data_IF_546927774033
#
_entry.id   IF_546927774033
#
_cell.length_a   1.000
_cell.length_b   1.000
_cell.length_c   1.000
_cell.angle_alpha   90.00
_cell.angle_beta   90.00
_cell.angle_gamma   90.00
#
_symmetry.space_group_name_H-M   'P 1'
#
loop_
_entity.id
_entity.type
_entity.pdbx_description
1 polymer ?
#
# COMPACT_ATOMS: atom_id res chain seq x y z
N UNK A 1 -6.03 -31.05 71.25
CA UNK A 1 -5.26 -30.31 71.74
C UNK A 1 -4.62 -29.09 70.46
N UNK A 2 -4.03 -28.41 70.33
CA UNK A 2 -3.71 -27.48 69.25
C UNK A 2 -2.35 -27.35 69.49
N UNK A 3 -1.75 -27.80 68.65
CA UNK A 3 -0.24 -27.45 68.25
C UNK A 3 0.27 -26.67 66.90
N UNK A 4 0.04 -25.49 66.61
CA UNK A 4 0.17 -24.68 65.40
C UNK A 4 1.07 -24.09 65.62
N UNK A 5 1.84 -24.40 64.02
CA UNK A 5 3.26 -23.65 63.51
C UNK A 5 3.12 -23.71 61.93
N UNK A 6 2.53 -22.48 61.52
CA UNK A 6 3.15 -21.26 60.89
C UNK A 6 4.41 -21.26 60.21
N UNK A 7 4.30 -20.77 59.07
CA UNK A 7 5.36 -20.00 58.15
C UNK A 7 5.65 -20.67 56.29
N UNK A 8 5.26 -20.49 55.64
CA UNK A 8 6.06 -20.44 54.35
C UNK A 8 5.42 -19.78 53.17
N UNK A 9 5.10 -18.83 53.03
CA UNK A 9 4.48 -18.20 52.06
C UNK A 9 5.24 -18.22 50.79
N UNK A 10 5.40 -19.16 49.90
CA UNK A 10 5.65 -19.36 48.79
C UNK A 10 5.38 -18.43 47.88
N UNK A 11 6.36 -17.18 47.43
CA UNK A 11 5.58 -16.34 45.90
C UNK A 11 6.35 -17.20 45.09
N UNK A 12 5.02 -17.41 44.24
CA UNK A 12 5.53 -18.25 42.53
C UNK A 12 5.80 -16.92 42.38
N UNK A 13 7.28 -16.71 41.83
CA UNK A 13 7.78 -15.42 40.44
C UNK A 13 7.15 -15.90 39.88
N UNK A 14 5.90 -15.28 39.07
CA UNK A 14 6.05 -15.62 37.33
C UNK A 14 6.94 -15.41 36.48
N UNK A 15 7.70 -15.63 36.32
CA UNK A 15 8.28 -14.94 35.08
C UNK A 15 7.44 -14.69 33.88
N UNK A 16 7.25 -13.47 33.55
CA UNK A 16 6.56 -13.18 32.44
C UNK A 16 7.85 -12.89 31.44
N UNK A 17 7.86 -13.87 30.82
CA UNK A 17 8.44 -13.62 29.75
C UNK A 17 8.25 -12.96 28.40
N UNK A 18 8.41 -11.47 28.56
CA UNK A 18 8.78 -10.62 27.40
C UNK A 18 9.51 -10.55 26.10
N UNK A 19 8.80 -11.72 25.83
CA UNK A 19 9.06 -12.41 24.41
C UNK A 19 9.22 -10.30 23.43
N UNK A 20 10.57 -9.79 23.23
CA UNK A 20 10.63 -8.16 22.65
C UNK A 20 9.75 -8.67 21.14
N UNK A 21 8.63 -7.81 21.04
CA UNK A 21 8.50 -7.21 19.30
C UNK A 21 9.61 -6.82 18.21
N UNK A 22 10.30 -7.37 18.28
CA UNK A 22 11.54 -7.01 17.18
C UNK A 22 10.61 -5.99 16.64
N UNK A 23 10.40 -5.02 16.80
CA UNK A 23 9.74 -3.75 15.53
C UNK A 23 10.96 -3.44 14.51
N UNK A 24 10.48 -4.14 13.48
CA UNK A 24 11.68 -4.00 12.05
C UNK A 24 11.26 -3.00 12.02
N UNK A 25 11.94 -1.84 11.78
CA UNK A 25 12.75 -0.95 11.39
C UNK A 25 12.23 -0.97 10.25
N UNK A 26 11.28 0.07 9.42
CA UNK A 26 11.36 0.06 8.36
C UNK A 26 12.52 0.95 7.19
N UNK A 27 13.04 0.79 6.10
CA UNK A 27 13.80 1.35 5.38
C UNK A 27 13.11 2.59 5.44
N UNK A 28 14.03 3.74 5.88
CA UNK A 28 13.59 5.39 6.16
C UNK A 28 14.18 5.61 4.59
N UNK A 29 13.14 6.87 3.86
CA UNK A 29 13.57 7.13 2.59
C UNK A 29 14.58 8.39 3.02
N UNK A 30 16.27 8.17 2.15
CA UNK A 30 16.92 8.99 2.50
C UNK A 30 17.04 10.11 1.47
N UNK A 31 17.41 11.28 1.28
CA UNK A 31 17.19 12.20 0.88
C UNK A 31 17.84 11.77 -0.78
N UNK A 32 19.01 11.00 -1.03
CA UNK A 32 19.50 11.09 -1.97
C UNK A 32 18.44 9.35 -2.72
N UNK A 33 18.05 8.32 -1.85
CA UNK A 33 17.25 7.56 -2.30
C UNK A 33 15.84 8.39 -2.97
N UNK A 34 15.28 9.04 -2.52
CA UNK A 34 14.42 9.86 -3.07
C UNK A 34 14.43 10.91 -4.50
N UNK A 35 16.04 11.41 -4.38
CA UNK A 35 16.04 11.84 -6.06
C UNK A 35 16.51 10.55 -6.87
N UNK A 36 17.17 9.64 -6.64
CA UNK A 36 17.22 8.03 -7.07
C UNK A 36 15.87 7.67 -7.74
N UNK A 37 15.09 7.83 -6.85
CA UNK A 37 13.54 7.51 -7.02
C UNK A 37 12.79 8.16 -8.10
N UNK A 38 12.45 9.65 -7.76
CA UNK A 38 12.00 10.37 -8.25
C UNK A 38 12.53 10.71 -10.05
N UNK A 39 13.98 10.69 -10.20
CA UNK A 39 14.63 10.35 -11.22
C UNK A 39 14.37 9.44 -12.49
N UNK A 40 14.07 8.15 -11.93
CA UNK A 40 13.92 7.02 -12.65
C UNK A 40 12.72 6.48 -12.93
N UNK A 41 11.58 7.36 -12.07
CA UNK A 41 9.84 7.53 -11.91
C UNK A 41 9.65 7.64 -13.57
N UNK A 42 9.47 8.08 -14.34
CA UNK A 42 9.97 8.34 -15.79
C UNK A 42 9.62 7.56 -16.74
N UNK A 43 10.35 6.85 -16.66
CA UNK A 43 11.11 5.60 -17.45
C UNK A 43 10.54 4.29 -16.88
N UNK A 44 10.05 4.30 -15.14
CA UNK A 44 9.01 3.14 -14.86
C UNK A 44 7.73 3.45 -15.38
N UNK A 45 7.13 4.43 -15.71
CA UNK A 45 5.66 4.41 -16.29
C UNK A 45 5.89 4.08 -17.34
N UNK A 46 6.88 3.45 -18.22
CA UNK A 46 6.49 3.02 -19.56
C UNK A 46 5.82 1.19 -19.47
N UNK A 47 5.69 0.74 -17.64
CA UNK A 47 4.83 -0.66 -18.02
C UNK A 47 4.13 -0.98 -16.88
N UNK A 48 3.57 -1.62 -16.12
CA UNK A 48 3.34 -2.37 -14.71
C UNK A 48 4.39 -2.88 -14.71
N UNK A 49 5.18 -4.17 -15.16
CA UNK A 49 6.19 -4.42 -14.65
C UNK A 49 7.64 -3.38 -13.97
N UNK A 50 7.81 -1.99 -14.78
CA UNK A 50 8.83 -1.27 -14.58
C UNK A 50 8.15 -0.43 -13.43
N UNK A 51 7.39 -0.16 -13.56
CA UNK A 51 6.43 0.83 -12.59
C UNK A 51 6.42 -0.19 -11.07
N UNK A 52 6.29 -1.22 -10.96
CA UNK A 52 6.14 -2.37 -9.52
C UNK A 52 7.68 -2.44 -9.25
N UNK A 53 8.43 -2.57 -10.43
CA UNK A 53 10.08 -2.90 -9.46
C UNK A 53 10.35 -1.42 -8.98
N UNK A 54 10.03 -0.49 -9.82
CA UNK A 54 10.30 0.92 -9.38
C UNK A 54 10.15 0.79 -7.90
N UNK A 55 8.71 0.70 -7.43
CA UNK A 55 8.43 0.85 -6.51
C UNK A 55 8.82 -0.19 -5.26
N UNK A 56 8.91 -1.49 -5.79
CA UNK A 56 9.68 -2.34 -4.84
C UNK A 56 11.51 -1.56 -4.32
N UNK A 57 11.61 -1.13 -5.53
CA UNK A 57 12.96 -0.62 -4.85
C UNK A 57 13.02 0.30 -4.07
N UNK A 58 11.98 1.45 -4.43
CA UNK A 58 12.19 2.61 -3.62
C UNK A 58 10.69 2.89 -2.69
N UNK A 59 9.82 1.64 -2.46
CA UNK A 59 8.79 1.90 -1.33
C UNK A 59 9.20 2.59 -0.19
N UNK A 60 10.37 2.98 0.39
CA UNK A 60 10.56 3.63 1.95
C UNK A 60 10.48 5.56 1.43
N UNK A 61 10.54 5.57 -0.08
CA UNK A 61 9.87 7.02 -0.29
C UNK A 61 9.05 7.46 -1.23
N UNK A 62 7.83 6.70 -0.81
CA UNK A 62 6.68 6.93 -1.56
C UNK A 62 5.49 7.79 -0.45
N UNK A 63 6.29 8.99 -0.73
CA UNK A 63 5.69 10.39 0.28
C UNK A 63 5.86 11.12 -0.91
N UNK A 64 5.04 12.60 -0.62
CA UNK A 64 4.95 13.98 -0.77
C UNK A 64 5.03 13.82 -2.71
N UNK A 65 5.83 14.22 -3.03
CA UNK A 65 5.10 14.71 -4.81
C UNK A 65 6.28 13.23 -5.69
N UNK A 66 6.75 12.50 -4.60
CA UNK A 66 6.83 10.90 -5.52
C UNK A 66 5.60 9.95 -5.31
N UNK A 67 4.78 10.13 -4.22
CA UNK A 67 3.94 9.40 -4.03
C UNK A 67 2.41 10.30 -4.90
N UNK A 68 2.36 11.29 -5.03
CA UNK A 68 1.43 12.10 -6.28
C UNK A 68 1.95 11.62 -7.80
N UNK A 69 3.50 11.20 -7.88
CA UNK A 69 3.75 10.71 -9.63
C UNK A 69 3.43 9.68 -9.59
N UNK A 70 3.34 8.49 -8.35
CA UNK A 70 3.06 7.29 -8.63
C UNK A 70 1.41 7.03 -8.61
N UNK A 71 0.89 7.95 -7.84
CA UNK A 71 -1.06 8.23 -8.44
C UNK A 71 -1.22 8.11 -9.63
N UNK A 72 -0.60 9.21 -10.25
CA UNK A 72 -0.14 9.78 -12.27
C UNK A 72 0.05 8.35 -12.86
N UNK A 73 1.08 7.87 -12.41
CA UNK A 73 1.41 6.64 -13.04
C UNK A 73 0.45 5.37 -13.34
N UNK A 74 0.17 5.44 -12.15
CA UNK A 74 -1.35 4.01 -11.78
C UNK A 74 -2.32 4.39 -12.35
N UNK A 75 -2.69 5.46 -12.39
CA UNK A 75 -3.80 6.06 -13.12
C UNK A 75 -3.72 6.01 -14.63
N UNK A 76 -2.72 6.84 -15.25
CA UNK A 76 -2.45 6.39 -16.63
C UNK A 76 -2.12 5.54 -16.92
N UNK A 77 -1.52 4.34 -16.49
CA UNK A 77 -1.20 2.60 -16.82
C UNK A 77 -2.66 1.68 -16.81
N UNK A 78 -3.74 2.43 -16.34
CA UNK A 78 -4.63 1.84 -16.05
C UNK A 78 -6.04 1.83 -17.21
N UNK A 79 -5.58 3.58 -17.99
CA UNK A 79 -6.06 3.90 -18.91
C UNK A 79 -5.42 3.62 -19.98
N UNK A 80 -4.30 3.70 -20.04
CA UNK A 80 -3.81 3.58 -21.52
C UNK A 80 -3.25 1.93 -21.85
N UNK A 81 -3.24 1.14 -20.68
CA UNK A 81 -2.57 0.11 -20.55
C UNK A 81 -3.11 -1.07 -19.47
N UNK A 82 -4.50 -1.25 -18.61
CA UNK A 82 -5.02 -1.76 -17.79
C UNK A 82 -4.28 -3.09 -17.38
N UNK A 83 -4.19 -4.10 -18.81
CA UNK A 83 -3.41 -5.20 -18.46
C UNK A 83 -4.05 -6.28 -17.23
N UNK A 84 -5.55 -5.80 -17.58
CA UNK A 84 -6.36 -6.51 -16.34
C UNK A 84 -6.04 -8.00 -15.64
N UNK A 85 -5.59 -8.78 -16.72
CA UNK A 85 -4.98 -10.60 -16.15
C UNK A 85 -4.08 -10.49 -15.84
N UNK A 86 -2.85 -9.82 -16.12
CA UNK A 86 -1.40 -9.77 -15.55
C UNK A 86 -1.31 -8.98 -14.64
N UNK A 87 -1.95 -7.73 -14.29
CA UNK A 87 -1.91 -7.12 -13.44
C UNK A 87 -2.48 -7.74 -11.82
N UNK A 88 -3.67 -8.75 -12.16
CA UNK A 88 -4.32 -9.07 -11.25
C UNK A 88 -3.28 -10.71 -10.75
N UNK A 89 -3.07 -10.81 -11.71
CA UNK A 89 -1.39 -12.18 -10.68
C UNK A 89 -0.56 -10.99 -10.20
N UNK A 90 -0.14 -10.32 -10.77
CA UNK A 90 0.87 -9.31 -9.77
C UNK A 90 0.38 -8.85 -8.23
N UNK A 91 -0.44 -8.81 -8.15
CA UNK A 91 -1.37 -8.23 -7.23
C UNK A 91 -1.97 -9.12 -6.05
N UNK A 92 -2.34 -10.50 -6.85
CA UNK A 92 -2.61 -11.77 -5.88
C UNK A 92 -1.18 -11.92 -5.32
N UNK A 93 -0.31 -12.15 -5.94
CA UNK A 93 1.05 -12.93 -5.33
C UNK A 93 1.85 -11.85 -4.20
N UNK A 94 1.22 -10.20 -4.01
CA UNK A 94 1.77 -10.09 -3.02
C UNK A 94 1.17 -9.33 -2.69
N UNK A 95 0.22 -8.79 -1.15
CA UNK A 95 -0.53 -7.90 -0.97
C UNK A 95 -0.36 -6.56 -0.61
N UNK A 96 1.04 -6.40 -0.03
CA UNK A 96 1.62 -4.94 -0.03
C UNK A 96 1.19 -4.38 -1.71
N UNK A 97 1.56 -4.69 -2.53
CA UNK A 97 1.52 -4.66 -4.07
C UNK A 97 0.52 -3.72 -4.27
N UNK A 98 -0.92 -5.19 -4.12
CA UNK A 98 -2.50 -4.43 -4.03
C UNK A 98 -2.86 -3.16 -3.33
N UNK A 99 -2.16 -3.46 -1.73
CA UNK A 99 -2.63 -2.05 -1.15
C UNK A 99 -2.06 -0.67 -1.97
N UNK A 100 -0.79 -1.31 -2.05
CA UNK A 100 -0.02 0.21 -2.96
C UNK A 100 -0.84 0.60 -4.04
N UNK A 101 -1.11 -0.10 -4.87
CA UNK A 101 -1.85 0.17 -6.13
C UNK A 101 -3.22 0.75 -6.00
N UNK A 102 -3.96 0.31 -4.46
CA UNK A 102 -4.99 1.06 -4.79
C UNK A 102 -5.75 1.59 -4.00
N UNK A 103 -4.05 2.25 -3.23
CA UNK A 103 -3.88 3.44 -2.65
C UNK A 103 -3.50 4.51 -3.37
N UNK A 104 -3.20 4.85 -4.52
CA UNK A 104 -2.82 5.43 -5.60
C UNK A 104 -4.17 5.89 -6.75
N UNK A 105 -5.00 5.20 -6.43
CA UNK A 105 -6.21 5.69 -6.74
C UNK A 105 -6.93 6.68 -6.18
N UNK A 106 -6.66 7.44 -6.11
CA UNK A 106 -6.77 8.71 -5.05
C UNK A 106 -7.11 10.43 -5.60
N UNK A 107 -7.31 11.16 -4.68
CA UNK A 107 -7.88 12.54 -5.21
C UNK A 107 -6.51 13.21 -5.53
N UNK A 108 -5.17 12.92 -5.61
CA UNK A 108 -4.12 13.74 -6.24
C UNK A 108 -3.97 13.60 -7.53
N UNK A 109 -5.04 12.52 -8.37
CA UNK A 109 -4.57 12.08 -9.96
C UNK A 109 -6.07 13.58 -10.04
N UNK A 110 -6.15 14.11 -11.60
CA UNK A 110 -7.33 14.88 -12.55
C UNK A 110 -8.77 14.20 -11.87
N UNK A 111 -9.72 14.74 -11.56
CA UNK A 111 -11.57 14.52 -11.61
C UNK A 111 -11.54 13.97 -13.19
N UNK A 112 -11.03 14.32 -13.87
CA UNK A 112 -11.29 13.99 -15.54
C UNK A 112 -10.43 12.40 -15.90
N UNK A 113 -9.41 11.92 -15.46
CA UNK A 113 -8.85 10.75 -15.65
C UNK A 113 -9.93 9.93 -14.70
N UNK A 114 -10.38 10.14 -13.47
CA UNK A 114 -10.83 9.20 -12.76
C UNK A 114 -12.43 8.95 -13.30
N UNK A 115 -12.46 10.19 -13.72
CA UNK A 115 -14.32 10.19 -14.46
C UNK A 115 -13.96 8.80 -16.30
N UNK A 116 -13.06 9.18 -16.43
CA UNK A 116 -12.44 8.28 -17.42
C UNK A 116 -12.12 7.07 -17.29
N UNK A 117 -11.50 6.52 -15.83
CA UNK A 117 -11.23 5.24 -15.42
C UNK A 117 -12.46 4.47 -14.63
N UNK A 118 -13.67 5.42 -14.28
CA UNK A 118 -14.95 4.77 -13.70
C UNK A 118 -15.94 4.26 -15.30
N UNK A 119 -15.20 5.24 -15.97
CA UNK A 119 -16.71 4.53 -17.23
C UNK A 119 -15.43 3.39 -17.58
N UNK A 120 -14.78 2.93 -17.88
CA UNK A 120 -13.60 2.11 -18.23
C UNK A 120 -14.11 0.80 -17.39
N UNK A 121 -13.95 1.55 -15.97
CA UNK A 121 -13.98 -0.16 -15.13
C UNK A 121 -15.98 -0.15 -15.06
N UNK A 122 -16.92 -0.12 -15.67
CA UNK A 122 -17.99 0.05 -15.23
C UNK A 122 -18.54 -1.47 -15.67
N UNK A 123 -17.90 -2.21 -16.91
CA UNK A 123 -17.97 -3.31 -16.52
C UNK A 123 -16.35 -4.23 -16.15
N UNK A 124 -16.61 -4.85 -15.33
CA UNK A 124 -15.50 -5.72 -14.98
C UNK A 124 -15.48 -7.14 -14.74
N UNK A 125 -14.56 -7.74 -15.31
CA UNK A 125 -14.52 -9.34 -15.54
C UNK A 125 -13.27 -9.80 -14.42
N UNK A 126 -12.52 -8.86 -13.90
CA UNK A 126 -11.41 -9.40 -12.62
C UNK A 126 -11.56 -8.81 -11.22
N UNK A 127 -11.16 -9.58 -10.28
CA UNK A 127 -11.34 -9.46 -8.95
C UNK A 127 -10.64 -7.72 -8.71
N UNK A 128 -9.34 -7.55 -9.63
CA UNK A 128 -8.72 -6.31 -9.75
C UNK A 128 -9.15 -4.86 -10.15
N UNK A 129 -10.20 -5.48 -11.27
CA UNK A 129 -10.60 -4.58 -11.83
C UNK A 129 -11.82 -3.72 -10.60
N UNK A 130 -13.13 -4.84 -10.18
CA UNK A 130 -13.15 -4.53 -9.29
C UNK A 130 -13.43 -3.42 -8.33
N UNK A 131 -11.72 -4.43 -7.45
CA UNK A 131 -11.08 -3.30 -6.64
C UNK A 131 -10.42 -2.21 -7.08
N UNK A 132 -10.37 -1.57 -8.05
CA UNK A 132 -10.07 -0.27 -8.39
C UNK A 132 -11.71 0.56 -8.37
N UNK A 133 -12.85 -0.36 -8.88
CA UNK A 133 -13.86 0.21 -9.09
C UNK A 133 -14.35 1.06 -7.75
N UNK A 134 -13.90 -0.01 -6.29
CA UNK A 134 -14.21 0.24 -5.37
C UNK A 134 -13.41 1.62 -4.82
N UNK A 135 -12.01 1.34 -4.87
CA UNK A 135 -10.80 2.55 -4.35
C UNK A 135 -12.10 3.82 -5.62
N UNK A 136 -12.00 4.18 -6.86
CA UNK A 136 -12.60 5.10 -7.11
C UNK A 136 -14.00 5.74 -6.37
N UNK A 137 -14.74 4.82 -5.90
CA UNK A 137 -15.98 4.84 -5.24
C UNK A 137 -15.82 5.77 -4.12
N UNK A 138 -14.61 5.48 -3.23
CA UNK A 138 -13.69 5.82 -1.51
C UNK A 138 -13.43 7.01 -2.07
N UNK A 139 -13.09 7.27 -3.31
CA UNK A 139 -12.14 8.53 -3.48
C UNK A 139 -13.01 9.93 -3.51
N UNK A 140 -14.10 9.31 -4.79
CA UNK A 140 -15.00 10.61 -4.80
C UNK A 140 -15.73 10.79 -3.27
N UNK A 141 -16.38 9.55 -2.79
CA UNK A 141 -17.13 9.97 -1.22
C UNK A 141 -16.20 11.06 -0.44
N UNK A 142 -14.92 10.81 0.07
CA UNK A 142 -14.24 11.85 0.43
C UNK A 142 -14.01 13.64 -0.19
N UNK A 143 -14.38 13.07 -1.70
CA UNK A 143 -14.02 14.33 -2.35
C UNK A 143 -15.23 15.20 -2.15
N UNK A 144 -16.61 14.71 -2.13
CA UNK A 144 -17.92 15.39 -1.42
C UNK A 144 -18.12 15.65 -0.16
N UNK A 145 -17.51 15.35 0.76
CA UNK A 145 -17.43 15.77 2.24
C UNK A 145 -16.35 17.10 2.36
N UNK A 146 -17.67 18.27 2.89
CA UNK A 146 -17.19 19.76 3.08
C UNK A 146 -16.37 19.62 4.20
#
# INVERSE_FOLDING_TARGET
MRLRTARGKQWLVVILALAGLSAQAQPSCSGELYRQAESALPAANASWPALHRHWRQYAACDDGALAEGYSEAVVRLLLDRPQWPALNRITTQDARSRHWLLGHVDESVSTADLQQLQAQTATCSSALCHAVQQALARTQARSTTP
#
